data_IF_512927832713
#
_entry.id   IF_512927832713
#
_cell.length_a   1.000
_cell.length_b   1.000
_cell.length_c   1.000
_cell.angle_alpha   90.00
_cell.angle_beta   90.00
_cell.angle_gamma   90.00
#
_symmetry.space_group_name_H-M   'P 1'
#
loop_
_entity.id
_entity.type
_entity.pdbx_description
1 polymer ?
#
# COMPACT_ATOMS: atom_id res chain seq x y z
N UNK A 1 -14.68 8.07 30.51
CA UNK A 1 -14.87 6.27 29.76
C UNK A 1 -13.82 5.83 28.71
N UNK A 2 -13.09 5.56 28.59
CA UNK A 2 -12.46 4.91 27.08
C UNK A 2 -13.30 3.85 26.71
N UNK A 3 -13.53 3.79 25.71
CA UNK A 3 -14.31 2.59 25.07
C UNK A 3 -13.27 2.08 24.59
N UNK A 4 -13.32 0.81 25.16
CA UNK A 4 -12.54 -0.49 24.88
C UNK A 4 -13.66 -1.49 23.46
N UNK A 5 -12.73 -1.07 22.54
CA UNK A 5 -13.45 -1.73 21.09
C UNK A 5 -13.44 -3.21 21.52
N UNK A 6 -14.30 -4.20 20.94
CA UNK A 6 -14.15 -5.63 20.65
C UNK A 6 -13.00 -6.11 19.98
N UNK A 7 -12.65 -7.50 20.23
CA UNK A 7 -11.39 -7.69 19.84
C UNK A 7 -11.47 -7.83 18.36
N UNK A 8 -12.12 -8.21 17.45
CA UNK A 8 -12.17 -8.14 16.20
C UNK A 8 -13.10 -6.59 15.47
N UNK A 9 -13.04 -5.77 15.97
CA UNK A 9 -13.89 -4.34 15.51
C UNK A 9 -13.74 -4.02 14.39
N UNK A 10 -11.61 -4.55 14.25
CA UNK A 10 -11.59 -4.00 12.64
C UNK A 10 -12.04 -4.38 11.35
N UNK A 11 -12.77 -6.24 11.50
CA UNK A 11 -13.15 -7.03 10.73
C UNK A 11 -14.53 -6.30 10.43
N UNK A 12 -15.16 -5.88 11.68
CA UNK A 12 -16.27 -5.15 11.27
C UNK A 12 -16.37 -3.66 10.46
N UNK A 13 -15.40 -3.30 10.29
CA UNK A 13 -15.08 -2.14 9.64
C UNK A 13 -14.89 -2.20 8.32
N UNK A 14 -13.99 -3.45 8.02
CA UNK A 14 -13.31 -3.72 6.92
C UNK A 14 -14.80 -4.08 5.77
N UNK A 15 -15.98 -5.27 6.84
CA UNK A 15 -17.18 -5.67 6.03
C UNK A 15 -18.09 -3.94 5.96
N UNK A 16 -17.94 -3.05 6.94
CA UNK A 16 -18.69 -1.69 6.29
C UNK A 16 -18.12 -1.31 5.07
N UNK A 17 -16.71 -1.13 5.02
CA UNK A 17 -16.04 -0.69 3.93
C UNK A 17 -16.47 -1.32 2.49
N UNK A 18 -16.18 -3.08 2.51
CA UNK A 18 -16.65 -3.60 1.40
C UNK A 18 -17.62 -3.55 1.11
N UNK A 19 -18.75 -2.93 1.63
CA UNK A 19 -20.29 -2.74 1.65
C UNK A 19 -20.76 -1.95 0.50
N UNK A 20 -19.86 -0.77 0.60
CA UNK A 20 -19.64 0.36 -0.68
C UNK A 20 -19.64 -0.49 -1.63
N UNK A 21 -19.14 -1.18 -2.14
CA UNK A 21 -18.75 -2.06 -3.79
C UNK A 21 -19.67 -2.71 -3.64
N UNK A 22 -20.86 -2.94 -3.04
CA UNK A 22 -22.18 -3.56 -3.38
C UNK A 22 -23.10 -2.82 -4.56
N UNK A 23 -23.71 -3.26 -4.76
CA UNK A 23 -25.06 -2.59 -5.67
C UNK A 23 -24.21 -1.55 -7.18
N UNK A 24 -24.50 -0.52 -7.20
CA UNK A 24 -24.30 0.31 -8.23
C UNK A 24 -22.12 0.75 -8.47
N UNK A 25 -22.30 0.96 -6.73
CA UNK A 25 -20.30 0.85 -6.93
C UNK A 25 -19.68 -0.32 -7.36
N UNK A 26 -19.98 -1.46 -7.44
CA UNK A 26 -19.47 -2.95 -8.20
C UNK A 26 -19.01 -2.59 -9.23
N UNK A 27 -19.82 -1.74 -10.27
CA UNK A 27 -19.50 -1.57 -11.47
C UNK A 27 -18.07 -0.49 -11.84
N UNK A 28 -17.44 -0.30 -10.31
CA UNK A 28 -16.38 0.63 -10.82
C UNK A 28 -14.86 -0.25 -10.24
N UNK A 29 -15.29 -1.70 -9.74
CA UNK A 29 -14.05 -2.61 -9.24
C UNK A 29 -13.43 -2.45 -10.86
N UNK A 30 -11.90 -2.28 -10.19
CA UNK A 30 -10.71 -3.23 -11.18
C UNK A 30 -11.37 -4.67 -11.43
N UNK A 31 -10.39 -5.39 -12.36
CA UNK A 31 -10.62 -6.84 -12.26
C UNK A 31 -10.10 -7.59 -11.01
N UNK A 32 -8.84 -7.03 -10.79
CA UNK A 32 -8.39 -7.48 -9.43
C UNK A 32 -8.17 -6.63 -8.46
N UNK A 33 -9.43 -6.04 -8.03
CA UNK A 33 -10.41 -5.52 -7.06
C UNK A 33 -11.45 -6.58 -7.01
N UNK A 34 -12.03 -6.92 -8.11
CA UNK A 34 -13.21 -7.65 -7.84
C UNK A 34 -12.99 -9.41 -7.75
N UNK A 35 -11.58 -9.59 -7.91
CA UNK A 35 -10.83 -10.95 -7.16
C UNK A 35 -10.69 -10.88 -5.80
N UNK A 36 -10.03 -9.92 -5.35
CA UNK A 36 -9.98 -9.71 -4.01
C UNK A 36 -10.98 -9.49 -3.61
N UNK A 37 -11.88 -8.91 -3.78
CA UNK A 37 -13.53 -9.08 -2.75
C UNK A 37 -13.89 -10.01 -2.62
N UNK A 38 -14.10 -10.98 -3.78
CA UNK A 38 -14.46 -12.47 -4.14
C UNK A 38 -13.66 -13.41 -3.22
N UNK A 39 -12.30 -13.32 -3.53
CA UNK A 39 -11.52 -14.19 -2.73
C UNK A 39 -11.56 -14.14 -0.96
N UNK A 40 -11.84 -12.76 -0.63
CA UNK A 40 -12.04 -12.13 0.71
C UNK A 40 -13.34 -12.47 1.43
N UNK A 41 -13.85 -12.96 0.86
CA UNK A 41 -15.55 -13.48 1.12
C UNK A 41 -15.38 -14.59 1.40
N UNK A 42 -14.53 -15.42 0.51
CA UNK A 42 -14.52 -17.02 0.58
C UNK A 42 -13.97 -17.30 1.90
N UNK A 43 -13.08 -16.33 2.39
CA UNK A 43 -12.43 -17.16 4.08
C UNK A 43 -13.15 -17.16 5.14
N UNK A 44 -12.42 -18.37 6.09
CA UNK A 44 -12.79 -18.32 7.11
C UNK A 44 -12.98 -16.96 8.19
N UNK A 45 -13.45 -16.65 9.58
CA UNK A 45 -13.04 -15.42 9.70
C UNK A 45 -11.78 -15.23 10.51
N UNK A 46 -10.98 -16.34 10.97
CA UNK A 46 -9.30 -16.18 11.10
C UNK A 46 -8.52 -15.90 10.29
N UNK A 47 -8.90 -16.11 9.23
CA UNK A 47 -8.05 -15.94 7.64
C UNK A 47 -8.52 -14.18 7.43
N UNK A 48 -9.26 -14.40 7.22
CA UNK A 48 -10.10 -12.49 6.99
C UNK A 48 -9.50 -11.70 8.26
N UNK A 49 -8.95 -12.40 9.89
CA UNK A 49 -8.71 -11.26 10.82
C UNK A 49 -7.08 -11.21 10.14
N UNK A 50 -6.60 -12.31 10.33
CA UNK A 50 -5.08 -12.22 9.78
C UNK A 50 -5.46 -10.79 8.34
N UNK A 51 -5.66 -11.23 7.31
CA UNK A 51 -5.64 -10.59 5.93
C UNK A 51 -6.18 -8.77 6.18
N UNK A 52 -7.15 -8.13 7.32
CA UNK A 52 -7.84 -7.36 7.91
C UNK A 52 -6.42 -6.52 8.28
N UNK A 53 -5.67 -7.45 9.48
CA UNK A 53 -5.05 -7.33 10.22
C UNK A 53 -3.62 -6.35 9.53
N UNK A 54 -2.96 -7.01 8.23
CA UNK A 54 -2.28 -6.63 7.56
C UNK A 54 -2.86 -5.43 6.54
N UNK A 55 -3.55 -5.62 6.46
CA UNK A 55 -4.79 -4.18 5.37
C UNK A 55 -4.41 -3.14 6.20
N UNK A 56 -4.88 -2.97 7.65
CA UNK A 56 -4.62 -2.32 8.14
C UNK A 56 -3.07 -1.39 8.57
N UNK A 57 -2.25 -1.80 7.79
CA UNK A 57 -0.84 -1.42 8.28
C UNK A 57 -0.57 -0.85 7.26
N UNK A 58 0.41 0.38 7.51
CA UNK A 58 1.12 1.22 6.90
C UNK A 58 1.33 1.02 5.73
N UNK A 59 2.14 -0.27 5.43
CA UNK A 59 3.30 -0.87 4.18
C UNK A 59 2.81 -2.02 3.73
N UNK A 60 2.61 -2.61 2.91
CA UNK A 60 2.63 -3.96 2.36
C UNK A 60 3.58 -5.10 3.15
N UNK A 61 4.69 -4.83 3.22
CA UNK A 61 5.51 -5.32 4.52
C UNK A 61 5.42 -5.86 5.70
N UNK A 62 4.79 -7.05 5.65
CA UNK A 62 4.68 -7.52 7.42
C UNK A 62 5.63 -8.26 7.67
N UNK A 63 5.77 -8.21 9.30
CA UNK A 63 6.96 -9.11 9.81
C UNK A 63 5.83 -10.19 10.40
N UNK A 64 5.51 -11.25 9.89
CA UNK A 64 4.58 -12.38 10.73
C UNK A 64 5.28 -12.95 11.64
N UNK A 65 6.23 -12.90 12.54
CA UNK A 65 6.11 -13.12 13.87
C UNK A 65 5.79 -12.29 15.04
N UNK A 66 5.25 -10.76 14.49
CA UNK A 66 4.50 -10.10 15.46
C UNK A 66 2.96 -10.39 15.01
N UNK A 67 2.18 -10.91 14.18
CA UNK A 67 1.12 -11.86 14.06
C UNK A 67 0.68 -12.41 14.91
N UNK A 68 0.71 -12.52 16.16
CA UNK A 68 0.43 -13.56 17.40
C UNK A 68 -0.96 -13.05 17.77
N UNK A 69 -2.11 -12.79 17.18
CA UNK A 69 -3.04 -12.26 17.88
C UNK A 69 -4.04 -13.18 18.60
N UNK A 70 -4.21 -12.64 20.32
CA UNK A 70 -5.55 -13.77 20.41
C UNK A 70 -6.60 -14.64 20.58
N UNK A 71 -7.03 -13.04 19.58
CA UNK A 71 -8.48 -13.63 18.77
C UNK A 71 -8.35 -14.88 17.35
N UNK A 72 -7.33 -15.03 17.03
CA UNK A 72 -7.22 -15.59 15.83
C UNK A 72 -6.66 -16.98 16.28
N UNK A 73 -7.05 -18.36 15.96
CA UNK A 73 -6.74 -19.76 16.31
C UNK A 73 -5.56 -19.81 15.59
N UNK A 74 -4.61 -20.45 16.20
CA UNK A 74 -3.07 -20.54 15.50
C UNK A 74 -2.85 -19.84 14.72
N UNK A 75 -2.78 -18.34 14.73
CA UNK A 75 -1.95 -17.39 13.94
C UNK A 75 -0.89 -17.89 12.89
N UNK A 76 -0.41 -18.63 12.91
CA UNK A 76 1.14 -18.96 12.18
C UNK A 76 0.31 -20.02 10.90
N UNK A 77 -0.23 -20.89 11.65
CA UNK A 77 -0.55 -22.00 11.11
C UNK A 77 -1.48 -21.35 9.84
N UNK A 78 -2.77 -20.22 10.19
CA UNK A 78 -3.64 -19.29 9.11
C UNK A 78 -2.40 -18.44 7.80
N UNK A 79 -1.30 -18.19 8.76
CA UNK A 79 -0.42 -17.38 7.85
C UNK A 79 0.10 -18.14 6.61
N UNK A 80 0.20 -18.98 6.91
CA UNK A 80 1.02 -20.49 6.06
C UNK A 80 0.23 -21.16 5.09
N UNK A 81 -1.42 -21.20 5.63
CA UNK A 81 -2.44 -21.25 4.48
C UNK A 81 -2.27 -20.40 3.56
N UNK A 82 -2.51 -18.96 4.13
CA UNK A 82 -2.69 -17.81 3.43
C UNK A 82 -1.47 -17.43 2.35
N UNK A 83 -0.14 -18.18 3.01
CA UNK A 83 1.24 -17.82 1.60
C UNK A 83 0.35 -19.08 0.58
N UNK A 84 0.10 -20.39 1.17
CA UNK A 84 0.00 -21.10 -0.20
C UNK A 84 -0.94 -20.82 -0.60
N UNK A 85 -2.13 -19.81 -0.58
CA UNK A 85 -3.48 -19.71 -1.30
C UNK A 85 -2.99 -17.87 -2.23
N UNK A 86 -2.03 -17.79 -2.02
CA UNK A 86 -1.39 -16.29 -3.10
C UNK A 86 -2.03 -15.09 -2.39
N UNK A 87 -2.09 -15.03 -1.12
CA UNK A 87 -2.60 -13.78 -0.34
C UNK A 87 -0.69 -13.02 0.20
N UNK A 88 0.01 -13.94 0.05
CA UNK A 88 1.20 -13.21 0.53
C UNK A 88 2.69 -13.85 0.08
N UNK A 89 3.04 -12.71 -0.81
CA UNK A 89 4.61 -13.24 -1.22
C UNK A 89 6.02 -13.22 -0.46
N UNK A 90 6.62 -13.18 -0.76
CA UNK A 90 8.24 -12.70 -0.20
C UNK A 90 8.62 -11.66 -0.82
N UNK A 91 9.99 -10.84 0.06
CA UNK A 91 10.34 -9.94 -0.24
C UNK A 91 10.56 -9.19 -1.64
N UNK A 92 10.87 -10.09 -2.68
CA UNK A 92 11.00 -9.74 -4.07
C UNK A 92 10.14 -8.82 -4.86
N UNK A 93 8.64 -9.14 -3.84
CA UNK A 93 7.20 -8.07 -4.28
C UNK A 93 7.28 -6.80 -3.84
N UNK A 94 8.47 -6.49 -2.69
CA UNK A 94 8.23 -5.54 -2.10
C UNK A 94 8.71 -3.94 -2.62
N UNK A 95 8.40 -3.09 -2.44
CA UNK A 95 8.98 -1.40 -3.46
C UNK A 95 10.10 -1.49 -1.78
N UNK A 96 10.96 -0.73 -1.92
CA UNK A 96 12.08 -0.12 -1.41
C UNK A 96 10.98 0.44 -0.08
N UNK A 97 10.40 1.39 -0.32
CA UNK A 97 9.64 1.89 0.63
C UNK A 97 8.66 1.03 1.42
N UNK A 98 8.23 -0.42 1.40
CA UNK A 98 7.37 -0.98 2.32
C UNK A 98 8.88 -2.02 2.99
N UNK A 99 10.13 -2.15 2.40
CA UNK A 99 10.91 -2.52 3.15
C UNK A 99 11.42 -2.00 4.20
N UNK A 100 11.44 -0.18 3.53
CA UNK A 100 11.79 0.67 4.49
C UNK A 100 10.79 1.01 6.03
N UNK A 101 9.66 0.87 5.30
CA UNK A 101 8.82 1.09 6.34
C UNK A 101 8.63 -0.08 7.52
N UNK A 102 8.53 -1.44 7.06
CA UNK A 102 8.89 -2.48 8.11
C UNK A 102 10.09 -2.83 9.28
N UNK A 103 11.49 -2.54 8.26
CA UNK A 103 12.49 -2.26 8.81
C UNK A 103 12.87 -1.44 10.31
N UNK A 104 13.62 -1.43 11.25
CA UNK A 104 14.36 -0.45 11.91
C UNK A 104 15.13 0.22 11.27
N UNK A 105 15.81 1.53 12.04
CA UNK A 105 16.99 1.88 11.30
C UNK A 105 18.01 0.71 12.02
N UNK A 106 17.83 0.55 13.10
CA UNK A 106 19.36 -0.46 13.51
C UNK A 106 19.38 -1.67 12.90
N UNK A 107 18.06 -2.29 12.34
CA UNK A 107 18.00 -3.29 11.57
C UNK A 107 18.62 -2.98 10.46
N UNK A 108 18.29 -2.24 9.47
CA UNK A 108 19.25 -1.56 8.77
C UNK A 108 20.61 -1.71 8.64
N UNK A 109 21.32 -1.07 9.50
CA UNK A 109 22.65 -0.86 10.12
C UNK A 109 23.05 -2.35 10.32
N UNK A 110 22.18 -3.07 11.08
CA UNK A 110 22.96 -4.25 11.41
C UNK A 110 23.56 -5.25 10.37
N UNK A 111 22.48 -5.71 9.27
CA UNK A 111 22.47 -6.03 7.80
C UNK A 111 23.35 -5.26 6.71
N UNK A 112 23.66 -4.28 7.03
CA UNK A 112 24.60 -3.21 6.10
C UNK A 112 26.07 -3.75 6.98
N UNK A 113 26.13 -3.78 7.89
CA UNK A 113 27.17 -4.24 8.90
C UNK A 113 27.91 -5.41 8.09
N UNK A 114 27.02 -6.33 7.70
CA UNK A 114 27.65 -7.96 6.90
C UNK A 114 28.69 -7.55 5.21
N UNK A 115 27.81 -6.40 4.74
CA UNK A 115 28.59 -6.22 3.74
C UNK A 115 29.58 -5.29 3.70
N UNK A 116 30.24 -5.16 5.07
CA UNK A 116 31.72 -4.13 5.25
C UNK A 116 31.54 -3.31 5.96
N UNK A 117 31.82 -2.05 6.07
CA UNK A 117 32.56 -1.07 6.71
C UNK A 117 30.90 -0.55 7.14
N UNK A 118 30.75 0.07 8.29
CA UNK A 118 30.09 1.00 9.14
C UNK A 118 30.06 2.42 9.05
N UNK A 119 31.01 2.48 9.07
CA UNK A 119 31.69 4.26 9.66
C UNK A 119 30.92 4.92 8.52
N UNK A 120 30.10 5.84 8.73
CA UNK A 120 29.23 7.11 8.67
C UNK A 120 28.28 6.46 8.13
N UNK A 121 27.70 5.32 8.32
CA UNK A 121 26.28 4.69 7.78
C UNK A 121 25.87 5.36 8.78
N UNK A 122 25.40 5.25 9.91
CA UNK A 122 24.68 5.68 11.34
C UNK A 122 24.15 7.25 11.08
N UNK A 123 25.26 7.55 10.28
CA UNK A 123 24.41 9.53 10.50
C UNK A 123 23.50 9.38 9.01
N UNK A 124 23.15 8.82 8.08
CA UNK A 124 22.68 8.82 6.67
C UNK A 124 21.07 8.34 7.11
N UNK A 125 20.48 8.73 6.55
CA UNK A 125 18.96 9.20 6.57
C UNK A 125 18.30 7.46 6.21
N UNK A 126 17.17 7.23 6.75
CA UNK A 126 16.88 5.63 6.47
C UNK A 126 16.48 5.22 5.02
N UNK A 127 16.10 6.34 4.58
CA UNK A 127 15.88 6.18 2.59
C UNK A 127 17.12 5.85 2.13
N UNK A 128 18.10 6.82 2.41
CA UNK A 128 19.65 6.25 2.18
C UNK A 128 20.01 4.87 2.58
N UNK A 129 19.80 4.38 3.55
CA UNK A 129 20.02 3.44 4.01
C UNK A 129 20.02 2.14 3.22
N UNK A 130 18.62 1.93 3.13
CA UNK A 130 17.90 1.41 2.24
C UNK A 130 17.80 1.08 0.84
N UNK A 131 18.23 2.26 0.31
CA UNK A 131 18.93 2.34 -1.19
C UNK A 131 20.17 1.64 -0.99
N UNK A 132 20.90 1.62 -0.19
CA UNK A 132 22.44 0.98 0.09
C UNK A 132 22.20 -0.36 -0.13
N UNK A 133 21.59 -0.54 0.64
CA UNK A 133 20.85 -1.86 1.19
C UNK A 133 20.60 -2.97 -0.30
N UNK A 134 19.83 -2.43 -0.99
CA UNK A 134 19.10 -2.88 -1.97
C UNK A 134 20.47 -2.93 -3.26
N UNK A 135 21.34 -2.20 -3.15
CA UNK A 135 21.95 -2.22 -4.06
C UNK A 135 23.23 -3.52 -3.46
N UNK A 136 23.33 -3.45 -2.33
CA UNK A 136 23.90 -4.42 -1.91
C UNK A 136 23.37 -5.88 -1.72
N UNK A 137 22.43 -6.11 -2.05
CA UNK A 137 20.95 -6.97 -2.26
C UNK A 137 21.22 -7.91 -3.76
N UNK A 138 21.09 -6.79 -4.87
CA UNK A 138 21.50 -7.01 -6.03
C UNK A 138 22.52 -7.66 -6.13
N UNK A 139 23.69 -7.02 -5.89
CA UNK A 139 25.32 -7.62 -6.23
C UNK A 139 25.85 -8.79 -5.30
N UNK A 140 25.07 -8.71 -4.07
CA UNK A 140 25.48 -9.91 -3.52
C UNK A 140 24.00 -11.05 -2.19
N UNK A 141 23.26 -10.63 -2.62
CA UNK A 141 21.77 -11.66 -2.01
C UNK A 141 21.76 -10.94 -0.71
N UNK A 142 20.81 -11.47 0.03
CA UNK A 142 20.44 -11.14 1.11
C UNK A 142 21.74 -11.28 2.43
N UNK A 143 21.58 -11.18 3.71
CA UNK A 143 22.92 -11.54 4.20
C UNK A 143 22.19 -12.53 4.85
N UNK A 144 22.85 -14.01 5.41
CA UNK A 144 22.44 -15.44 5.81
C UNK A 144 21.68 -14.95 7.34
N UNK A 145 22.12 -14.11 8.19
CA UNK A 145 21.72 -13.90 9.35
C UNK A 145 20.34 -12.96 9.31
N UNK A 146 19.77 -12.85 8.18
CA UNK A 146 18.26 -12.15 7.51
C UNK A 146 17.71 -13.27 7.71
N UNK A 147 16.07 -13.37 8.44
CA UNK A 147 15.39 -14.02 8.23
C UNK A 147 14.29 -14.11 7.66
N UNK A 148 14.30 -13.98 5.94
CA UNK A 148 13.82 -13.33 5.20
C UNK A 148 11.99 -14.01 5.06
N UNK A 149 12.50 -15.21 5.73
CA UNK A 149 10.52 -15.81 5.52
C UNK A 149 10.01 -15.43 7.11
N UNK A 150 10.90 -14.28 7.69
CA UNK A 150 9.66 -13.45 8.89
C UNK A 150 8.65 -12.98 8.37
N UNK A 151 9.38 -12.21 6.78
CA UNK A 151 8.99 -10.71 6.12
C UNK A 151 8.22 -11.28 4.69
N UNK A 152 6.70 -10.67 4.91
CA UNK A 152 5.67 -11.31 3.98
C UNK A 152 5.23 -10.01 3.29
N UNK A 153 5.07 -10.02 1.49
CA UNK A 153 4.52 -8.99 1.10
C UNK A 153 3.07 -9.59 0.85
N UNK A 154 2.12 -8.23 0.88
CA UNK A 154 0.93 -8.66 1.09
C UNK A 154 0.57 -8.52 -0.57
N UNK A 155 0.26 -9.49 -1.00
CA UNK A 155 0.32 -9.50 -2.80
C UNK A 155 -1.45 -8.84 -3.11
N UNK A 156 -2.21 -8.75 -2.45
CA UNK A 156 -3.47 -7.81 -2.34
C UNK A 156 -3.01 -5.88 -2.32
N UNK A 157 -2.07 -5.90 -1.99
CA UNK A 157 -1.86 -4.05 -1.81
C UNK A 157 -2.21 -3.53 -2.86
N UNK A 158 -2.38 -3.66 -4.29
CA UNK A 158 -2.50 -2.88 -5.32
C UNK A 158 -4.06 -2.80 -5.25
N UNK A 159 -4.47 -3.74 -5.26
CA UNK A 159 -6.35 -3.89 -5.10
C UNK A 159 -6.80 -3.11 -4.08
N UNK A 160 -6.14 -3.11 -2.77
CA UNK A 160 -6.75 -2.41 -1.53
C UNK A 160 -6.70 -1.15 -1.82
N UNK A 161 -5.62 -0.54 -2.05
CA UNK A 161 -4.98 0.56 -2.50
C UNK A 161 -6.12 1.30 -3.55
N UNK A 162 -6.58 0.36 -4.31
CA UNK A 162 -7.84 0.53 -5.29
C UNK A 162 -8.88 1.12 -4.92
N UNK A 163 -9.59 0.20 -4.13
CA UNK A 163 -10.83 -0.01 -3.60
C UNK A 163 -10.30 1.09 -2.17
N UNK A 164 -9.54 1.62 -1.91
CA UNK A 164 -9.36 2.79 -0.63
C UNK A 164 -9.61 4.39 -1.34
N UNK A 165 -8.99 3.95 -2.66
CA UNK A 165 -8.79 5.05 -3.89
C UNK A 165 -10.28 5.33 -3.86
N UNK A 166 -11.39 4.47 -3.97
CA UNK A 166 -12.32 4.42 -4.86
C UNK A 166 -13.09 5.22 -3.93
N UNK A 167 -13.45 4.36 -2.70
CA UNK A 167 -13.52 4.91 -1.12
C UNK A 167 -13.85 6.62 -1.06
N UNK A 168 -11.91 6.71 -0.89
CA UNK A 168 -12.07 8.10 -0.02
C UNK A 168 -11.76 9.58 -1.02
N UNK A 169 -12.13 9.03 -2.42
CA UNK A 169 -11.16 9.57 -3.16
C UNK A 169 -10.09 10.20 -3.25
N UNK A 170 -8.97 9.53 -2.53
CA UNK A 170 -7.42 10.36 -1.96
C UNK A 170 -6.58 9.19 -1.91
N UNK A 171 -5.52 9.49 -2.14
CA UNK A 171 -4.81 7.93 -1.83
C UNK A 171 -4.06 8.07 -0.40
N UNK A 172 -3.97 8.87 0.22
CA UNK A 172 -3.65 9.17 1.57
C UNK A 172 -4.48 8.39 2.86
N UNK A 173 -5.73 8.03 2.59
CA UNK A 173 -6.89 7.70 3.64
C UNK A 173 -6.41 5.85 3.71
N UNK A 174 -7.00 5.67 4.59
CA UNK A 174 -6.74 4.61 5.28
C UNK A 174 -7.82 4.08 6.15
N UNK A 175 -7.43 2.76 6.65
CA UNK A 175 -8.56 1.86 7.20
C UNK A 175 -9.27 1.73 8.67
N UNK A 176 -7.59 2.67 9.01
CA UNK A 176 -7.83 2.98 10.32
C UNK A 176 -8.87 4.59 10.74
N UNK A 177 -9.28 5.31 9.55
CA UNK A 177 -9.96 6.34 9.91
C UNK A 177 -11.64 5.97 10.29
N UNK A 178 -12.15 4.46 10.47
CA UNK A 178 -12.90 3.80 10.99
C UNK A 178 -12.90 3.98 12.33
N UNK A 179 -12.06 3.23 12.39
CA UNK A 179 -11.16 3.66 14.24
C UNK A 179 -11.69 4.87 15.08
N UNK A 180 -10.73 5.64 14.07
CA UNK A 180 -10.53 7.44 14.40
C UNK A 180 -11.86 7.82 14.35
N UNK A 181 -13.16 7.86 13.82
CA UNK A 181 -14.31 8.12 13.60
C UNK A 181 -15.26 7.73 14.74
N UNK A 182 -15.16 6.48 15.71
CA UNK A 182 -15.98 5.39 16.14
C UNK A 182 -15.26 5.38 17.79
N UNK A 183 -13.63 5.95 18.08
CA UNK A 183 -13.33 6.90 19.37
C UNK A 183 -13.40 7.96 19.80
N UNK A 184 -14.30 8.65 18.36
CA UNK A 184 -14.54 9.82 18.20
C UNK A 184 -13.30 11.25 18.18
N UNK A 185 -12.38 10.86 17.87
CA UNK A 185 -10.76 11.32 17.80
C UNK A 185 -10.79 12.09 16.26
N UNK A 186 -11.73 11.57 15.34
CA UNK A 186 -11.69 12.18 13.34
C UNK A 186 -13.22 12.73 13.74
N UNK A 187 -13.87 13.74 13.51
CA UNK A 187 -15.38 14.30 13.00
C UNK A 187 -15.02 14.18 11.56
N UNK A 188 -16.42 12.78 11.32
CA UNK A 188 -16.99 13.07 10.22
C UNK A 188 -17.38 14.09 9.74
N UNK A 189 -17.23 15.21 8.67
CA UNK A 189 -18.36 15.65 8.02
C UNK A 189 -19.48 14.56 7.91
N UNK A 190 -20.40 15.13 8.10
CA UNK A 190 -21.90 14.32 8.17
C UNK A 190 -22.53 14.26 6.37
N UNK A 191 -21.46 14.85 5.58
CA UNK A 191 -21.53 14.84 3.83
C UNK A 191 -20.63 14.15 3.42
N UNK A 192 -19.72 13.49 3.91
CA UNK A 192 -18.42 12.90 3.59
C UNK A 192 -18.57 11.54 2.63
N UNK A 193 -19.54 10.93 2.78
CA UNK A 193 -19.56 9.77 2.05
C UNK A 193 -21.34 9.90 1.18
N UNK A 194 -21.48 10.70 0.39
CA UNK A 194 -22.44 10.81 -0.39
C UNK A 194 -22.34 8.95 -1.08
N UNK A 195 -23.64 8.56 -0.69
CA UNK A 195 -23.91 7.26 -1.65
C UNK A 195 -23.65 7.43 -2.74
N UNK A 196 -23.69 8.37 -3.48
CA UNK A 196 -23.11 8.40 -4.74
C UNK A 196 -21.74 8.48 -5.23
N UNK A 197 -21.62 7.66 -6.45
CA UNK A 197 -20.10 7.23 -6.79
C UNK A 197 -19.03 8.70 -6.95
N UNK A 198 -18.40 8.56 -6.29
CA UNK A 198 -17.06 10.01 -7.05
C UNK A 198 -16.48 9.84 -8.11
N UNK A 199 -16.72 8.75 -8.83
CA UNK A 199 -16.28 8.24 -10.06
C UNK A 199 -17.61 7.52 -11.08
N UNK A 200 -17.82 8.43 -12.66
CA UNK A 200 -18.87 7.76 -13.37
C UNK A 200 -18.82 6.53 -13.98
N UNK A 201 -17.67 6.22 -13.97
CA UNK A 201 -17.81 5.35 -14.76
C UNK A 201 -16.23 4.04 -14.33
N UNK A 202 -16.16 2.76 -14.13
CA UNK A 202 -14.76 1.84 -14.56
C UNK A 202 -13.85 2.69 -14.74
N UNK A 203 -14.05 2.93 -16.31
CA UNK A 203 -12.82 3.59 -17.29
C UNK A 203 -12.42 4.84 -16.31
N UNK A 204 -13.30 5.87 -16.10
CA UNK A 204 -12.93 6.93 -15.20
C UNK A 204 -12.06 6.94 -13.95
N UNK A 205 -12.82 6.00 -13.44
CA UNK A 205 -11.95 5.42 -11.83
C UNK A 205 -10.72 4.74 -11.89
N UNK A 206 -10.29 4.23 -12.94
CA UNK A 206 -8.97 3.39 -13.39
C UNK A 206 -8.45 4.53 -13.77
N UNK A 207 -8.51 5.30 -15.00
CA UNK A 207 -8.11 6.11 -15.27
C UNK A 207 -7.69 7.28 -14.16
N UNK A 208 -8.59 7.84 -13.14
CA UNK A 208 -7.92 8.35 -12.16
C UNK A 208 -7.27 7.82 -11.02
N UNK A 209 -7.24 6.45 -10.76
CA UNK A 209 -6.68 5.76 -10.14
C UNK A 209 -4.97 5.53 -11.11
N UNK A 210 -4.52 5.68 -11.61
CA UNK A 210 -3.62 5.48 -12.67
C UNK A 210 -2.82 6.83 -12.36
N UNK A 211 -3.51 7.83 -12.46
CA UNK A 211 -2.93 9.59 -12.52
C UNK A 211 -2.21 9.57 -10.95
N UNK A 212 -3.36 9.33 -10.03
CA UNK A 212 -3.17 9.53 -8.68
C UNK A 212 -2.14 8.68 -7.92
N UNK A 213 -1.88 7.71 -8.24
CA UNK A 213 -0.98 6.53 -7.92
C UNK A 213 0.39 7.02 -8.40
N UNK A 214 0.73 7.32 -9.63
CA UNK A 214 1.91 7.44 -10.24
C UNK A 214 2.39 8.88 -9.60
N UNK A 215 1.09 9.72 -9.17
CA UNK A 215 1.89 11.10 -8.39
C UNK A 215 1.85 11.18 -7.22
N UNK A 216 1.34 10.19 -6.33
CA UNK A 216 1.98 9.95 -4.82
C UNK A 216 3.01 8.90 -5.21
N UNK A 217 3.42 8.71 -5.91
CA UNK A 217 4.88 7.72 -6.20
C UNK A 217 6.32 8.70 -6.26
N UNK A 218 5.91 10.37 -7.28
CA UNK A 218 6.79 10.35 -8.21
C UNK A 218 7.76 11.15 -7.18
N UNK A 219 7.76 11.01 -5.87
CA UNK A 219 8.65 11.82 -4.83
C UNK A 219 10.25 10.50 -4.78
N UNK A 220 9.98 9.45 -5.38
CA UNK A 220 10.29 8.09 -5.11
C UNK A 220 11.01 7.62 -6.60
N UNK A 221 10.86 8.23 -7.79
CA UNK A 221 11.03 7.99 -8.74
C UNK A 221 12.21 8.51 -9.13
N UNK A 222 13.67 7.74 -9.60
CA UNK A 222 14.63 7.98 -10.58
C UNK A 222 14.45 8.56 -11.49
N UNK A 223 15.70 9.32 -12.31
CA UNK A 223 15.45 9.90 -13.40
C UNK A 223 14.88 9.19 -14.37
N UNK A 224 15.82 7.79 -14.87
CA UNK A 224 15.03 6.73 -15.61
C UNK A 224 13.57 6.46 -15.29
N UNK A 225 13.28 6.13 -14.08
CA UNK A 225 11.25 6.24 -13.91
C UNK A 225 10.87 7.63 -14.85
N UNK A 226 11.57 8.18 -14.19
CA UNK A 226 10.96 9.86 -14.89
C UNK A 226 10.58 9.99 -15.87
N UNK A 227 11.73 9.64 -16.50
CA UNK A 227 11.82 9.51 -18.36
C UNK A 227 11.00 8.70 -18.59
N UNK A 228 10.64 7.27 -18.51
CA UNK A 228 10.04 6.04 -18.88
C UNK A 228 8.86 6.10 -18.27
N UNK A 229 8.35 7.09 -17.36
CA UNK A 229 7.19 7.28 -17.33
C UNK A 229 6.21 8.76 -18.17
N UNK A 230 7.22 9.31 -18.26
CA UNK A 230 7.10 10.20 -19.29
C UNK A 230 6.66 10.13 -21.16
N UNK A 231 7.54 9.08 -21.36
CA UNK A 231 7.13 8.66 -22.55
C UNK A 231 6.47 7.26 -22.82
N UNK A 232 5.76 6.87 -21.11
CA UNK A 232 4.41 5.58 -21.49
C UNK A 232 3.21 6.39 -21.70
N UNK A 233 2.14 5.55 -22.48
CA UNK A 233 0.98 5.55 -22.71
C UNK A 233 -0.19 5.93 -21.77
N UNK A 234 -0.74 7.08 -21.41
CA UNK A 234 -1.53 7.17 -20.10
C UNK A 234 -3.01 7.27 -20.81
N UNK A 235 -3.66 6.86 -19.97
CA UNK A 235 -5.26 6.35 -20.36
C UNK A 235 -5.37 7.92 -20.27
N UNK A 236 -5.96 7.48 -21.72
CA UNK A 236 -7.35 8.97 -22.19
C UNK A 236 -8.47 8.79 -21.31
N UNK A 237 -9.14 10.32 -20.92
CA UNK A 237 -9.90 10.59 -20.06
C UNK A 237 -11.04 12.06 -20.30
N UNK A 238 -12.23 11.42 -20.59
CA UNK A 238 -12.88 12.64 -20.62
C UNK A 238 -13.56 13.17 -19.13
N UNK A 239 -13.36 12.12 -18.15
CA UNK A 239 -14.33 12.08 -17.17
C UNK A 239 -13.55 12.98 -15.90
N UNK A 240 -14.48 14.11 -15.23
CA UNK A 240 -14.30 15.11 -14.61
C UNK A 240 -13.22 14.32 -13.56
N UNK A 241 -13.11 13.59 -12.73
CA UNK A 241 -12.40 12.86 -11.67
C UNK A 241 -11.05 12.73 -12.59
N UNK A 242 -10.98 11.91 -13.69
CA UNK A 242 -9.75 11.26 -14.18
C UNK A 242 -8.86 12.64 -14.55
N UNK A 243 -9.64 13.69 -14.96
CA UNK A 243 -9.05 15.17 -15.11
C UNK A 243 -8.33 15.82 -14.30
N UNK A 244 -8.92 15.96 -13.25
CA UNK A 244 -8.27 16.48 -11.83
C UNK A 244 -6.87 15.76 -11.85
N UNK A 245 -6.88 14.26 -11.94
CA UNK A 245 -5.89 13.71 -11.36
C UNK A 245 -4.56 13.68 -12.54
N UNK A 246 -4.96 13.95 -13.39
CA UNK A 246 -4.14 13.83 -14.63
C UNK A 246 -3.24 15.34 -15.17
N UNK A 247 -3.90 16.60 -14.79
CA UNK A 247 -3.89 17.62 -14.99
C UNK A 247 -2.62 17.57 -13.68
N UNK A 248 -2.98 17.30 -12.22
CA UNK A 248 -1.71 17.25 -11.28
C UNK A 248 -1.01 16.33 -11.51
N UNK A 249 -0.34 14.62 -12.17
CA UNK A 249 0.34 14.56 -12.54
C UNK A 249 1.19 15.21 -13.19
N UNK A 250 0.18 15.32 -14.90
CA UNK A 250 0.98 15.92 -16.09
C UNK A 250 2.13 17.23 -15.51
N UNK A 251 1.86 18.46 -14.68
CA UNK A 251 1.76 19.27 -13.94
C UNK A 251 3.23 19.03 -13.54
N UNK A 252 3.48 18.01 -12.43
CA UNK A 252 4.55 17.56 -11.52
C UNK A 252 5.66 17.12 -11.94
N UNK A 253 5.38 15.78 -13.19
CA UNK A 253 5.92 15.14 -14.02
C UNK A 253 6.81 15.69 -14.99
N UNK A 254 6.01 16.93 -15.82
CA UNK A 254 6.61 17.90 -16.47
C UNK A 254 7.95 18.82 -15.74
N UNK A 255 7.20 19.63 -14.48
CA UNK A 255 8.37 20.42 -13.76
C UNK A 255 9.68 19.54 -13.08
N UNK A 256 9.68 17.96 -13.15
CA UNK A 256 10.67 17.16 -13.11
C UNK A 256 11.41 16.37 -14.04
N UNK A 257 11.05 16.52 -15.26
CA UNK A 257 11.41 16.49 -16.62
C UNK A 257 12.25 17.51 -16.77
N UNK A 258 11.77 18.64 -16.93
CA UNK A 258 12.12 20.17 -17.05
C UNK A 258 13.58 20.08 -16.80
N UNK A 259 13.98 20.05 -15.33
CA UNK A 259 14.56 20.06 -14.13
C UNK A 259 15.78 19.20 -14.17
N UNK A 260 15.63 17.93 -15.45
CA UNK A 260 16.86 16.61 -15.78
C UNK A 260 17.52 17.02 -16.75
N UNK A 261 16.20 17.68 -18.15
CA UNK A 261 16.61 17.70 -19.23
C UNK A 261 16.87 19.73 -19.92
N UNK A 262 16.63 20.45 -18.94
CA UNK A 262 16.63 21.64 -19.25
C UNK A 262 18.10 22.12 -19.10
N UNK A 263 17.99 23.33 -20.02
CA UNK A 263 19.70 24.09 -20.58
C UNK A 263 20.94 24.27 -19.39
N UNK A 264 20.54 24.35 -18.28
CA UNK A 264 21.54 23.91 -16.93
C UNK A 264 21.26 22.81 -15.96
N UNK A 265 21.25 21.74 -16.79
CA UNK A 265 21.42 20.34 -15.87
C UNK A 265 22.81 19.57 -16.24
#
# INVERSE_FOLDING_TARGET
>A
MRKDLPPRYYLTHFHEFLKFFEGANSMLLSDEAADFVERFNALDDDKKCIVVRAANRKYAVIDRTQFNYGEITEPQAQIDWLIDSGWFGDLSNASLNDIAGVLTKDALLALLAEYGSTQGLASLTKPKLVTLLNEHIGARGWPESFSLNNYLVCLFDNALRYLLFIYFGNTKSRLNQFSMRDLGVMRTRSDSVTDTARFESKSDAQAAWFYANHYSQLAFYNNDMLLALADSDFPATEGVSASFYRDQLLYALGLKCWLLIGPEG
#
